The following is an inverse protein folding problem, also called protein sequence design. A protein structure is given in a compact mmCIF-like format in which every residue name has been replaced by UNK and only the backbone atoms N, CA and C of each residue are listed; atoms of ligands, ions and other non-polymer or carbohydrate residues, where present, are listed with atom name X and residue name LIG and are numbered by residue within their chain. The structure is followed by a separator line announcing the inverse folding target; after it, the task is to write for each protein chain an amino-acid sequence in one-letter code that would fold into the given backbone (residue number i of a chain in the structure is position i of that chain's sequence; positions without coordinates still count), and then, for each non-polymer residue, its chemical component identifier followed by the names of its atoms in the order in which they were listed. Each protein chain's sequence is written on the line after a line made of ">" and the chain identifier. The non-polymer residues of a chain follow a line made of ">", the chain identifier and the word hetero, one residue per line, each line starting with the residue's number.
data_IF_186583372900
#
_entry.id   IF_186583372900
#
_cell.length_a   1.000
_cell.length_b   1.000
_cell.length_c   1.000
_cell.angle_alpha   90.00
_cell.angle_beta   90.00
_cell.angle_gamma   90.00
#
_symmetry.space_group_name_H-M   'P 1'
#
loop_
_entity.id
_entity.type
_entity.pdbx_description
1 polymer ?
#
# COMPACT_ATOMS: atom_id res chain seq x y z
N UNK A 1 34.00 15.01 -4.97
CA UNK A 1 33.96 14.72 -3.25
C UNK A 1 35.31 14.00 -2.92
N UNK A 2 35.93 14.44 -1.69
CA UNK A 2 36.48 13.52 -1.66
C UNK A 2 35.87 12.49 -0.37
N UNK A 3 36.41 11.18 -0.12
CA UNK A 3 35.81 10.09 0.63
C UNK A 3 36.99 9.70 1.43
N UNK A 4 37.10 9.73 2.44
CA UNK A 4 38.00 9.04 4.02
C UNK A 4 37.58 7.97 4.16
N UNK A 5 38.08 6.59 3.90
CA UNK A 5 37.94 5.44 4.38
C UNK A 5 37.47 5.52 5.94
N UNK A 6 36.78 4.82 6.33
CA UNK A 6 36.74 5.01 7.40
C UNK A 6 35.76 3.45 8.48
N UNK A 7 35.77 1.95 7.69
CA UNK A 7 35.72 1.24 8.15
C UNK A 7 36.06 0.00 6.97
N UNK A 8 36.91 0.47 5.84
CA UNK A 8 36.88 -0.51 5.22
C UNK A 8 38.72 0.26 5.15
N UNK A 9 39.08 -0.79 4.49
CA UNK A 9 40.95 -0.82 3.55
C UNK A 9 40.69 -0.96 2.27
N UNK A 10 41.62 -0.28 1.12
CA UNK A 10 41.43 -0.25 -0.13
C UNK A 10 41.99 -1.14 -0.44
N UNK A 11 41.56 -1.94 -1.55
CA UNK A 11 41.92 -2.84 -2.40
C UNK A 11 41.33 -4.34 -1.46
N UNK A 12 40.65 -4.48 -0.24
CA UNK A 12 39.90 -5.55 0.02
C UNK A 12 38.52 -5.19 -0.07
N UNK A 13 37.76 -6.85 0.10
CA UNK A 13 36.60 -6.21 -0.13
C UNK A 13 35.84 -6.04 1.38
N UNK A 14 34.71 -5.11 1.39
CA UNK A 14 33.92 -4.73 3.11
C UNK A 14 33.91 -6.09 3.71
N UNK A 15 33.57 -7.79 2.98
CA UNK A 15 32.67 -8.32 3.58
C UNK A 15 34.36 -9.52 3.92
N UNK A 16 35.46 -9.05 3.42
CA UNK A 16 36.12 -10.05 4.48
C UNK A 16 36.83 -9.97 6.07
N UNK A 17 36.07 -8.87 6.79
CA UNK A 17 35.88 -8.67 8.04
C UNK A 17 34.57 -9.09 8.30
N UNK A 18 33.35 -8.98 7.94
CA UNK A 18 32.18 -9.25 8.16
C UNK A 18 31.35 -10.61 7.73
N UNK A 19 31.61 -11.47 8.94
CA UNK A 19 31.06 -13.26 9.08
C UNK A 19 29.52 -13.24 8.27
N UNK A 20 29.20 -14.40 7.10
CA UNK A 20 27.82 -14.81 6.78
C UNK A 20 27.70 -15.72 7.55
N UNK A 21 26.45 -16.17 7.60
CA UNK A 21 25.35 -17.27 7.81
C UNK A 21 24.60 -18.06 6.63
N UNK A 22 24.40 -18.80 6.82
CA UNK A 22 23.38 -19.77 5.47
C UNK A 22 21.91 -19.33 6.96
N UNK A 23 20.49 -19.07 6.31
CA UNK A 23 19.45 -19.06 6.76
C UNK A 23 18.25 -18.85 5.85
N UNK A 24 17.09 -19.77 6.40
CA UNK A 24 16.33 -20.63 5.80
C UNK A 24 14.75 -19.06 6.10
N UNK A 25 14.04 -18.82 5.16
CA UNK A 25 12.65 -18.47 6.08
C UNK A 25 11.70 -19.19 5.07
N UNK A 26 10.70 -19.51 5.82
CA UNK A 26 9.35 -20.19 5.75
C UNK A 26 8.07 -19.54 5.75
N UNK A 27 7.29 -19.12 4.99
CA UNK A 27 5.71 -18.52 5.79
C UNK A 27 5.15 -19.74 5.56
N UNK A 28 4.13 -19.96 6.66
CA UNK A 28 2.98 -20.51 6.27
C UNK A 28 1.39 -19.99 6.59
N UNK A 29 0.41 -20.49 5.71
CA UNK A 29 -0.71 -19.87 6.03
C UNK A 29 -1.42 -20.43 7.53
N UNK A 30 -2.43 -20.31 8.00
CA UNK A 30 -3.18 -20.50 9.05
C UNK A 30 -3.19 -22.34 9.21
N UNK A 31 -3.49 -22.72 8.04
CA UNK A 31 -3.82 -23.80 7.66
C UNK A 31 -2.64 -24.46 7.73
N UNK A 32 -1.42 -24.64 7.66
CA UNK A 32 -0.25 -24.90 7.32
C UNK A 32 0.39 -25.13 6.19
N UNK A 33 -0.30 -24.50 5.00
CA UNK A 33 0.38 -23.96 3.55
C UNK A 33 1.25 -23.40 3.41
N UNK A 34 2.85 -23.46 2.67
CA UNK A 34 3.79 -22.62 2.27
C UNK A 34 3.40 -21.92 1.27
N UNK A 35 3.16 -20.88 2.03
CA UNK A 35 3.25 -19.16 1.44
C UNK A 35 4.31 -18.92 0.23
N UNK A 36 5.75 -18.94 1.15
CA UNK A 36 6.71 -18.56 0.28
C UNK A 36 7.99 -19.10 1.74
N UNK A 37 9.05 -19.55 0.32
CA UNK A 37 9.91 -20.07 1.09
C UNK A 37 11.51 -20.02 0.22
N UNK A 38 12.32 -19.87 1.24
CA UNK A 38 13.82 -19.27 0.10
C UNK A 38 14.59 -20.22 1.15
N UNK A 39 15.37 -21.06 1.21
CA UNK A 39 16.72 -21.78 2.00
C UNK A 39 17.73 -21.64 1.44
N UNK A 40 18.38 -21.24 2.17
CA UNK A 40 19.90 -21.52 1.87
C UNK A 40 20.77 -20.07 1.78
N UNK A 41 19.86 -19.43 1.73
CA UNK A 41 20.51 -17.55 1.55
C UNK A 41 21.69 -17.05 2.54
N UNK A 42 22.34 -16.48 2.07
CA UNK A 42 23.40 -15.47 3.20
C UNK A 42 23.19 -14.02 3.22
N UNK A 43 23.07 -14.08 4.82
CA UNK A 43 23.21 -13.38 5.23
C UNK A 43 24.40 -12.90 6.37
N UNK A 44 25.06 -11.30 6.69
CA UNK A 44 25.51 -11.25 8.16
C UNK A 44 25.25 -11.95 8.86
N UNK A 45 25.97 -12.42 9.76
CA UNK A 45 25.77 -13.74 11.12
C UNK A 45 25.04 -13.19 12.35
N UNK A 46 25.53 -11.69 12.32
CA UNK A 46 24.93 -10.35 13.51
C UNK A 46 23.19 -9.98 13.40
N UNK A 47 22.85 -10.05 12.06
CA UNK A 47 21.37 -9.95 11.91
C UNK A 47 20.54 -10.70 12.41
N UNK A 48 19.79 -10.64 12.90
CA UNK A 48 18.98 -11.09 13.56
C UNK A 48 17.47 -11.80 12.66
N UNK A 49 17.15 -13.01 12.98
CA UNK A 49 16.07 -13.99 11.97
C UNK A 49 15.43 -13.05 11.36
N UNK A 50 14.64 -12.36 12.45
CA UNK A 50 13.60 -11.46 12.10
C UNK A 50 13.88 -10.48 10.20
N UNK A 51 14.87 -9.91 10.42
CA UNK A 51 16.09 -9.12 9.49
C UNK A 51 16.02 -10.33 8.30
N UNK A 52 16.79 -10.94 8.27
CA UNK A 52 17.22 -12.22 7.59
C UNK A 52 15.44 -12.52 6.58
N UNK A 53 13.87 -12.80 7.86
CA UNK A 53 13.53 -12.73 6.64
C UNK A 53 12.92 -11.74 5.94
N UNK A 54 12.70 -10.75 6.65
CA UNK A 54 12.67 -9.50 5.66
C UNK A 54 13.34 -8.89 4.81
N UNK A 55 14.44 -9.61 4.92
CA UNK A 55 15.25 -9.22 3.27
C UNK A 55 15.00 -10.25 2.10
N UNK A 56 14.75 -11.15 2.63
CA UNK A 56 14.34 -12.57 1.77
C UNK A 56 12.80 -12.34 0.96
N UNK A 57 11.68 -11.92 2.27
CA UNK A 57 10.62 -11.79 1.54
C UNK A 57 10.11 -10.54 0.82
N UNK A 58 10.91 -9.66 1.38
CA UNK A 58 10.39 -8.08 0.86
C UNK A 58 11.70 -7.36 -0.18
N UNK A 59 12.86 -7.82 -0.13
CA UNK A 59 13.88 -6.71 -0.52
C UNK A 59 14.13 -7.46 -1.36
N UNK A 60 14.68 -9.34 -1.54
CA UNK A 60 15.40 -9.88 -2.61
C UNK A 60 14.10 -9.41 -4.03
N UNK A 61 14.70 -9.57 -4.92
CA UNK A 61 14.28 -9.49 -6.32
C UNK A 61 14.11 -11.13 -5.87
N UNK A 62 12.72 -11.28 -6.95
CA UNK A 62 12.29 -13.07 -6.65
C UNK A 62 12.17 -13.15 -8.02
N UNK A 63 12.47 -12.96 -8.92
CA UNK A 63 12.93 -13.09 -10.28
C UNK A 63 13.45 -12.24 -11.20
N UNK A 64 13.56 -12.69 -12.39
CA UNK A 64 14.04 -11.71 -13.44
C UNK A 64 15.58 -11.82 -13.44
N UNK A 65 16.76 -12.30 -12.36
CA UNK A 65 18.13 -12.07 -12.09
C UNK A 65 18.54 -13.34 -12.51
N UNK A 66 19.71 -12.99 -14.01
CA UNK A 66 20.29 -13.65 -14.74
C UNK A 66 21.79 -14.79 -14.00
N UNK A 67 21.32 -15.60 -14.22
CA UNK A 67 22.68 -16.66 -13.75
C UNK A 67 24.01 -16.38 -13.88
N UNK A 68 23.72 -16.13 -15.20
CA UNK A 68 25.06 -15.85 -15.96
C UNK A 68 24.96 -14.47 -16.25
N UNK A 69 26.29 -13.77 -15.95
CA UNK A 69 26.03 -12.22 -16.06
C UNK A 69 27.71 -12.07 -16.64
N UNK A 70 27.55 -11.03 -17.68
CA UNK A 70 29.10 -11.19 -18.20
C UNK A 70 28.85 -8.94 -18.20
N UNK A 71 30.05 -8.70 -17.87
CA UNK A 71 30.50 -6.67 -17.72
C UNK A 71 30.17 -6.45 -19.19
N UNK A 72 29.59 -5.43 -19.46
CA UNK A 72 29.39 -4.41 -20.49
C UNK A 72 30.38 -3.30 -20.09
N UNK A 73 31.15 -3.42 -21.61
CA UNK A 73 32.37 -2.21 -21.44
C UNK A 73 31.56 -1.02 -21.63
N UNK A 74 31.94 -0.06 -20.95
CA UNK A 74 31.67 1.46 -21.02
C UNK A 74 32.81 2.18 -20.98
N UNK A 75 33.53 2.80 -22.14
CA UNK A 75 34.60 3.55 -22.32
C UNK A 75 34.92 4.59 -21.02
N UNK A 76 33.83 5.12 -20.84
CA UNK A 76 33.84 6.34 -20.31
C UNK A 76 33.77 5.81 -18.33
N UNK A 77 33.78 4.72 -17.96
CA UNK A 77 33.59 4.12 -17.11
C UNK A 77 35.05 3.34 -16.73
N UNK A 78 35.30 3.22 -15.28
CA UNK A 78 36.40 2.55 -15.02
C UNK A 78 36.17 0.93 -15.37
N UNK A 79 36.70 -0.21 -15.83
CA UNK A 79 35.89 -1.39 -15.90
C UNK A 79 35.22 -2.21 -14.53
N UNK A 80 36.14 -1.67 -13.35
CA UNK A 80 34.96 -2.35 -12.23
C UNK A 80 34.06 -2.03 -11.53
N UNK A 81 33.48 -0.70 -12.60
CA UNK A 81 32.27 -0.23 -12.20
C UNK A 81 31.38 -0.10 -13.20
N UNK A 82 31.72 -1.10 -14.39
CA UNK A 82 30.70 -1.57 -15.66
C UNK A 82 29.67 -2.20 -15.01
N UNK A 83 28.71 -1.40 -15.47
CA UNK A 83 27.58 -2.65 -15.39
C UNK A 83 27.80 -4.22 -15.84
N UNK A 84 26.66 -4.80 -15.62
CA UNK A 84 26.65 -6.23 -15.90
C UNK A 84 25.23 -6.17 -16.92
N UNK A 85 25.17 -7.18 -17.46
CA UNK A 85 24.15 -7.95 -18.16
C UNK A 85 23.57 -9.66 -18.48
N UNK A 86 23.43 -9.93 -18.92
CA UNK A 86 22.50 -11.51 -19.25
C UNK A 86 23.84 -11.61 -20.03
N UNK A 87 24.66 -12.82 -19.80
CA UNK A 87 25.49 -14.11 -20.55
C UNK A 87 24.81 -14.61 -21.24
N UNK A 88 24.31 -14.29 -22.71
CA UNK A 88 23.48 -15.23 -23.37
C UNK A 88 23.97 -16.48 -23.84
N UNK A 89 25.47 -16.41 -24.07
CA UNK A 89 26.48 -17.89 -24.56
C UNK A 89 26.13 -18.58 -23.44
N UNK A 90 26.93 -18.21 -22.27
CA UNK A 90 27.25 -18.83 -21.34
C UNK A 90 25.50 -19.34 -20.17
N UNK A 91 24.77 -18.83 -20.54
CA UNK A 91 23.35 -18.73 -19.94
C UNK A 91 22.98 -20.01 -20.77
N UNK A 92 23.52 -20.34 -22.51
CA UNK A 92 23.12 -21.47 -23.16
C UNK A 92 23.14 -22.95 -22.57
N UNK A 93 24.06 -22.84 -21.92
CA UNK A 93 24.68 -24.29 -21.40
C UNK A 93 23.94 -24.62 -20.30
N UNK A 94 23.14 -23.66 -19.84
CA UNK A 94 21.88 -23.72 -18.41
C UNK A 94 20.59 -24.45 -18.93
N UNK A 95 19.65 -25.04 -18.48
CA UNK A 95 18.54 -25.29 -18.92
C UNK A 95 17.42 -24.35 -18.69
N UNK A 96 16.97 -24.10 -19.68
CA UNK A 96 15.74 -22.51 -19.86
C UNK A 96 15.66 -22.15 -18.66
N UNK A 97 14.92 -23.04 -17.57
CA UNK A 97 14.14 -22.99 -16.58
C UNK A 97 15.01 -22.38 -15.76
N UNK A 98 16.63 -22.39 -15.41
CA UNK A 98 17.32 -22.48 -14.39
C UNK A 98 18.17 -21.24 -15.24
N UNK A 99 17.94 -20.39 -16.40
CA UNK A 99 18.92 -19.26 -16.72
C UNK A 99 18.73 -18.17 -15.72
N UNK A 100 17.33 -18.10 -15.16
CA UNK A 100 17.49 -16.58 -14.51
C UNK A 100 16.17 -17.25 -12.97
N UNK A 101 16.63 -16.32 -11.99
CA UNK A 101 16.23 -16.66 -10.56
C UNK A 101 15.82 -15.27 -9.55
N UNK A 102 16.50 -15.66 -8.67
CA UNK A 102 16.07 -14.38 -7.42
C UNK A 102 17.20 -13.99 -6.71
N UNK A 103 17.50 -13.11 -6.20
CA UNK A 103 18.73 -13.20 -5.32
C UNK A 103 18.87 -14.06 -4.27
N UNK A 104 20.05 -14.50 -3.70
CA UNK A 104 19.77 -15.46 -2.28
C UNK A 104 21.05 -15.26 -1.40
N UNK A 105 21.68 -13.91 -1.83
CA UNK A 105 22.66 -13.62 -0.76
C UNK A 105 22.69 -12.01 -0.91
N UNK A 106 22.34 -11.58 0.58
CA UNK A 106 22.43 -10.13 0.91
C UNK A 106 23.50 -9.43 0.41
N UNK A 107 24.72 -9.51 0.10
CA UNK A 107 25.61 -9.19 -0.97
C UNK A 107 24.97 -8.57 -1.79
N UNK A 108 24.23 -9.09 -2.48
CA UNK A 108 23.92 -8.78 -4.03
C UNK A 108 23.19 -7.40 -4.16
N UNK A 109 22.33 -7.53 -3.37
CA UNK A 109 21.76 -6.67 -2.69
C UNK A 109 22.51 -5.08 -2.25
N UNK A 110 23.07 -5.31 -1.49
CA UNK A 110 24.63 -4.51 -0.92
C UNK A 110 24.90 -3.43 -1.91
N UNK A 111 25.39 -4.83 -2.85
CA UNK A 111 26.40 -4.76 -3.89
C UNK A 111 25.31 -3.72 -5.19
N UNK A 112 24.05 -4.22 -5.13
CA UNK A 112 23.88 -3.35 -6.42
C UNK A 112 23.15 -1.93 -6.15
N UNK A 113 22.71 -1.62 -4.67
CA UNK A 113 22.50 -0.59 -4.53
C UNK A 113 24.12 0.65 -4.32
N UNK A 114 25.03 -0.14 -3.71
CA UNK A 114 25.62 0.28 -3.77
C UNK A 114 26.81 0.87 -4.82
N UNK A 115 26.96 0.15 -5.60
CA UNK A 115 27.15 0.01 -6.86
C UNK A 115 26.62 1.10 -7.86
N UNK A 116 25.75 1.19 -7.85
CA UNK A 116 24.51 1.59 -8.64
C UNK A 116 25.02 3.40 -8.32
N UNK A 117 24.67 3.71 -6.97
CA UNK A 117 24.96 5.02 -6.67
C UNK A 117 26.57 5.42 -6.60
N UNK A 118 27.29 4.66 -6.78
CA UNK A 118 28.50 4.94 -7.30
C UNK A 118 28.58 4.94 -8.87
N UNK A 119 28.09 4.35 -9.63
CA UNK A 119 28.17 4.36 -10.90
C UNK A 119 27.15 5.56 -11.57
N UNK A 120 26.29 6.24 -10.89
CA UNK A 120 25.56 7.60 -11.12
C UNK A 120 26.51 8.53 -10.28
N UNK A 121 27.39 8.57 -9.42
CA UNK A 121 28.24 9.81 -8.49
C UNK A 121 29.22 9.84 -9.76
N UNK A 122 29.79 8.16 -10.23
CA UNK A 122 30.65 9.09 -11.84
C UNK A 122 30.61 9.50 -12.89
N UNK A 123 29.23 9.21 -13.21
CA UNK A 123 29.15 9.92 -14.32
C UNK A 123 28.36 10.94 -14.33
N UNK A 124 28.22 11.74 -12.76
CA UNK A 124 27.70 13.05 -12.97
C UNK A 124 29.29 13.50 -12.07
N UNK A 125 30.26 12.88 -12.53
CA UNK A 125 31.48 13.71 -11.90
C UNK A 125 31.80 14.22 -10.61
N UNK A 126 31.36 13.24 -9.59
CA UNK A 126 30.89 13.68 -7.97
C UNK A 126 32.28 13.43 -7.49
N UNK A 127 33.26 12.41 -7.65
CA UNK A 127 34.13 12.11 -7.04
C UNK A 127 35.54 12.52 -7.50
N UNK A 128 36.42 13.39 -6.83
CA UNK A 128 37.58 13.80 -6.71
C UNK A 128 38.44 12.72 -7.19
N UNK A 129 38.44 11.32 -7.29
CA UNK A 129 39.46 10.99 -8.18
C UNK A 129 38.54 9.38 -8.30
N UNK A 130 39.47 8.30 -8.83
CA UNK A 130 38.85 6.54 -8.64
C UNK A 130 38.62 6.19 -7.42
N UNK A 131 39.71 6.88 -6.69
CA UNK A 131 40.16 6.11 -5.23
C UNK A 131 38.62 6.33 -4.09
N UNK A 132 38.74 7.45 -4.51
CA UNK A 132 36.93 8.35 -4.08
C UNK A 132 36.01 7.37 -4.36
N UNK A 133 35.71 7.23 -5.08
CA UNK A 133 34.46 6.50 -6.00
C UNK A 133 35.05 4.83 -5.45
N UNK A 134 35.90 4.13 -5.10
CA UNK A 134 35.85 2.84 -4.82
C UNK A 134 35.54 2.80 -3.30
N UNK A 135 36.58 4.37 -2.46
CA UNK A 135 36.24 4.33 -1.26
C UNK A 135 34.56 4.58 -0.63
N UNK A 136 33.68 5.35 -1.62
CA UNK A 136 32.29 5.44 -1.30
C UNK A 136 31.57 4.24 -2.08
N UNK A 137 31.98 3.13 -2.66
CA UNK A 137 31.47 1.77 -3.10
C UNK A 137 31.27 1.21 -2.10
N UNK A 138 32.92 0.91 -1.05
CA UNK A 138 33.03 0.24 -0.29
C UNK A 138 32.41 0.40 1.21
N UNK A 139 32.46 1.65 1.54
CA UNK A 139 31.95 1.68 3.13
C UNK A 139 30.53 2.22 2.57
N UNK A 140 29.50 2.03 1.71
CA UNK A 140 28.80 1.87 1.79
C UNK A 140 27.60 0.19 2.59
N UNK A 141 28.66 -0.79 1.20
CA UNK A 141 28.77 -2.12 1.41
C UNK A 141 28.81 -3.14 2.70
N UNK A 142 29.59 -2.13 3.51
CA UNK A 142 29.88 -2.24 4.78
C UNK A 142 28.64 -1.54 5.66
N UNK A 143 28.51 -0.25 5.47
CA UNK A 143 27.47 0.13 6.27
C UNK A 143 26.23 -0.40 6.47
N UNK A 144 25.71 -0.75 4.94
CA UNK A 144 24.45 -1.45 4.70
C UNK A 144 24.73 -3.06 5.68
N UNK A 145 25.63 -3.59 5.32
CA UNK A 145 25.89 -5.20 5.72
C UNK A 145 25.83 -4.98 7.28
N UNK A 146 26.66 -3.45 8.03
CA UNK A 146 26.57 -3.67 9.26
C UNK A 146 25.56 -2.47 10.02
N UNK A 147 24.39 -2.90 8.96
CA UNK A 147 23.02 -1.73 9.64
C UNK A 147 23.35 -0.67 10.38
N UNK A 148 24.01 0.50 9.56
CA UNK A 148 24.61 1.61 9.92
C UNK A 148 24.19 2.47 9.51
N UNK A 149 23.48 2.28 8.30
CA UNK A 149 22.61 3.10 7.52
C UNK A 149 21.66 2.07 6.95
N UNK A 150 20.52 2.56 6.50
CA UNK A 150 19.49 2.03 5.43
C UNK A 150 18.98 3.30 4.78
N UNK A 151 18.76 2.68 3.79
CA UNK A 151 18.02 3.99 2.50
C UNK A 151 16.73 3.73 2.81
N UNK A 152 15.54 4.41 2.56
CA UNK A 152 13.98 4.27 2.21
C UNK A 152 13.77 2.99 1.20
N UNK A 153 12.61 2.29 1.45
CA UNK A 153 12.16 1.08 0.87
C UNK A 153 12.52 0.77 -0.27
N UNK A 154 11.57 1.54 -1.24
CA UNK A 154 11.96 1.99 -3.02
C UNK A 154 13.65 1.47 -3.43
N UNK A 155 14.39 2.43 -2.51
CA UNK A 155 15.59 2.27 -2.77
C UNK A 155 16.06 0.57 -3.02
N UNK A 156 16.04 0.43 -1.92
CA UNK A 156 15.58 -1.48 -2.14
C UNK A 156 14.97 -2.35 -3.29
N UNK A 157 14.32 -1.69 -3.20
CA UNK A 157 12.99 -2.68 -4.32
C UNK A 157 13.66 -2.55 -5.54
N UNK A 158 14.07 -1.45 -6.26
CA UNK A 158 14.24 -0.73 -7.55
C UNK A 158 15.73 -0.34 -8.01
N UNK A 159 16.26 -0.04 -7.06
CA UNK A 159 17.73 0.30 -7.56
C UNK A 159 18.68 -0.25 -8.14
N UNK A 160 19.31 -0.17 -9.00
CA UNK A 160 20.62 -0.84 -9.35
C UNK A 160 19.74 -2.41 -10.00
N UNK A 161 19.10 -2.91 -10.55
CA UNK A 161 18.87 -3.95 -10.99
C UNK A 161 19.12 -3.59 -12.59
N UNK A 162 19.10 -2.85 -12.71
CA UNK A 162 19.66 -2.30 -14.38
C UNK A 162 21.42 -2.29 -14.45
N UNK A 163 21.83 -1.92 -13.23
CA UNK A 163 23.09 -1.79 -13.23
C UNK A 163 23.89 -2.90 -12.72
N UNK A 164 23.04 -3.51 -12.42
CA UNK A 164 23.75 -5.16 -11.72
C UNK A 164 23.43 -6.38 -12.44
N UNK A 165 22.31 -6.25 -13.05
CA UNK A 165 21.28 -7.83 -14.30
C UNK A 165 21.45 -6.97 -15.32
N UNK A 166 21.01 -5.77 -15.88
CA UNK A 166 20.49 -5.52 -17.02
C UNK A 166 19.10 -5.91 -17.07
N UNK A 167 18.36 -5.92 -16.04
CA UNK A 167 16.90 -6.08 -16.16
C UNK A 167 16.04 -4.42 -17.10
N UNK A 168 15.86 -4.66 -17.41
CA UNK A 168 15.17 -3.23 -18.08
C UNK A 168 13.84 -3.68 -18.73
N UNK A 169 12.80 -2.91 -19.00
CA UNK A 169 11.40 -2.61 -19.33
C UNK A 169 10.56 -1.35 -20.23
N UNK A 170 9.81 -1.31 -20.50
CA UNK A 170 9.50 0.23 -21.38
C UNK A 170 8.99 1.33 -20.19
N UNK A 171 9.39 2.56 -20.53
CA UNK A 171 9.27 3.64 -19.57
C UNK A 171 7.55 3.37 -19.03
N UNK A 172 7.86 3.90 -17.60
CA UNK A 172 6.08 3.78 -17.24
C UNK A 172 5.49 5.23 -16.84
N UNK A 173 6.42 6.38 -17.44
CA UNK A 173 6.23 7.66 -16.82
C UNK A 173 6.38 8.42 -15.75
N UNK A 174 7.40 7.54 -15.24
CA UNK A 174 8.29 8.23 -14.60
C UNK A 174 9.56 9.61 -15.15
N UNK A 175 9.76 10.46 -14.21
CA UNK A 175 10.61 11.44 -14.57
C UNK A 175 11.72 11.17 -13.89
N UNK A 176 12.89 11.54 -13.87
CA UNK A 176 14.51 12.23 -13.28
C UNK A 176 15.23 13.38 -13.99
N UNK A 177 16.04 14.27 -13.09
CA UNK A 177 16.46 15.05 -13.68
C UNK A 177 17.81 14.92 -14.29
N UNK A 178 17.88 14.52 -15.74
CA UNK A 178 19.15 14.76 -16.19
C UNK A 178 19.89 15.33 -16.15
N UNK A 179 21.33 14.53 -15.65
CA UNK A 179 22.09 15.36 -14.53
C UNK A 179 23.53 16.23 -15.80
N UNK A 180 23.17 16.41 -16.90
CA UNK A 180 23.96 16.82 -18.05
C UNK A 180 23.34 18.16 -18.31
N UNK A 181 22.15 17.99 -18.40
CA UNK A 181 21.66 18.86 -19.10
C UNK A 181 20.75 20.00 -17.76
N UNK A 182 20.28 19.44 -16.34
CA UNK A 182 19.41 19.57 -15.59
C UNK A 182 18.34 19.82 -15.25
N UNK A 183 17.60 19.11 -16.65
CA UNK A 183 16.21 18.81 -16.85
C UNK A 183 15.66 18.22 -16.92
N UNK A 184 14.07 18.34 -16.12
CA UNK A 184 13.47 16.81 -15.61
C UNK A 184 13.31 16.16 -17.17
N UNK A 185 13.34 15.09 -17.62
CA UNK A 185 13.56 14.41 -18.38
C UNK A 185 12.25 12.98 -18.14
N UNK A 186 11.50 12.45 -19.11
CA UNK A 186 10.70 11.50 -18.93
C UNK A 186 11.66 10.59 -19.28
N UNK A 187 11.54 9.38 -18.47
CA UNK A 187 12.24 7.75 -18.12
C UNK A 187 11.61 7.06 -19.76
N UNK A 188 12.51 6.73 -20.76
CA UNK A 188 12.89 5.94 -21.88
C UNK A 188 12.80 4.21 -21.16
N UNK A 189 13.36 4.22 -19.92
CA UNK A 189 13.26 2.82 -19.23
C UNK A 189 12.59 2.75 -17.90
N UNK A 190 12.19 1.99 -17.70
CA UNK A 190 11.48 1.51 -16.00
C UNK A 190 12.53 1.50 -15.04
N UNK A 191 13.90 1.27 -15.38
CA UNK A 191 14.94 0.23 -14.43
C UNK A 191 16.57 0.91 -14.69
N UNK A 192 16.75 2.11 -15.69
CA UNK A 192 17.90 2.77 -15.78
C UNK A 192 17.94 3.47 -14.92
N UNK A 193 16.91 4.24 -14.85
CA UNK A 193 16.39 5.51 -14.06
C UNK A 193 14.94 5.28 -12.96
N UNK A 194 15.44 4.07 -12.07
CA UNK A 194 14.05 3.12 -11.35
C UNK A 194 13.55 4.44 -10.46
N UNK A 195 12.27 4.46 -9.90
CA UNK A 195 11.56 5.19 -9.00
C UNK A 195 11.91 4.66 -7.45
N UNK A 196 13.15 5.71 -6.96
CA UNK A 196 13.91 4.72 -5.72
C UNK A 196 13.46 5.90 -4.33
N UNK A 197 12.27 6.97 -4.46
CA UNK A 197 12.06 8.02 -3.37
C UNK A 197 10.25 7.48 -2.84
N UNK A 198 10.65 7.34 -1.50
CA UNK A 198 9.26 6.85 -0.70
C UNK A 198 8.39 7.45 -0.55
N UNK A 199 8.92 9.08 -1.03
CA UNK A 199 7.39 10.03 -0.48
C UNK A 199 7.46 10.98 -1.71
N UNK A 200 6.07 11.29 -1.92
CA UNK A 200 5.65 12.41 -3.11
C UNK A 200 4.55 13.20 -2.81
N UNK A 201 4.68 14.71 -2.59
CA UNK A 201 3.24 15.98 -2.87
C UNK A 201 3.03 16.01 -3.88
N UNK A 202 1.28 15.77 -4.30
CA UNK A 202 0.75 16.45 -5.77
C UNK A 202 -0.09 17.06 -5.71
N UNK A 203 0.31 17.79 -6.68
CA UNK A 203 -0.94 18.39 -6.61
C UNK A 203 -1.92 18.26 -7.58
N UNK A 204 -3.30 19.05 -7.17
CA UNK A 204 -4.44 18.80 -8.20
C UNK A 204 -5.04 19.64 -8.40
N UNK A 205 -6.08 20.06 -9.34
CA UNK A 205 -6.50 20.98 -9.81
C UNK A 205 -8.85 20.46 -9.79
N UNK A 206 -9.34 21.59 -9.89
CA UNK A 206 -10.85 21.56 -9.79
C UNK A 206 -11.08 21.04 -11.36
N UNK A 207 -10.57 19.90 -11.78
CA UNK A 207 -10.87 19.63 -13.37
C UNK A 207 -10.90 18.06 -13.42
N UNK A 208 -12.08 17.54 -14.15
CA UNK A 208 -12.03 15.70 -13.68
C UNK A 208 -11.12 15.23 -14.81
N UNK A 209 -10.25 15.37 -15.75
CA UNK A 209 -10.04 14.86 -16.68
C UNK A 209 -8.41 15.67 -17.42
N UNK A 210 -8.58 16.64 -17.80
CA UNK A 210 -7.50 17.45 -17.84
C UNK A 210 -6.13 16.83 -17.19
N UNK A 211 -4.60 17.07 -18.03
CA UNK A 211 -3.69 16.88 -16.89
C UNK A 211 -3.67 17.98 -15.62
N UNK A 212 -3.10 17.31 -14.49
CA UNK A 212 -3.09 17.87 -13.08
C UNK A 212 -4.69 17.60 -12.44
N UNK A 213 -5.73 16.98 -13.39
CA UNK A 213 -6.93 16.79 -12.90
C UNK A 213 -6.72 15.74 -11.85
N UNK A 214 -8.49 15.38 -11.92
CA UNK A 214 -8.61 14.13 -10.36
C UNK A 214 -8.08 12.82 -11.08
N UNK A 215 -9.10 12.75 -12.30
CA UNK A 215 -8.33 11.77 -12.99
C UNK A 215 -6.63 11.19 -13.58
N UNK A 216 -6.31 12.23 -13.78
CA UNK A 216 -4.86 12.01 -14.27
C UNK A 216 -3.76 12.19 -12.57
N UNK A 217 -4.71 13.04 -11.82
CA UNK A 217 -4.36 12.42 -10.04
C UNK A 217 -4.26 10.76 -10.10
N UNK A 218 -5.10 10.11 -10.18
CA UNK A 218 -4.85 8.56 -10.35
C UNK A 218 -4.31 7.30 -10.63
N UNK A 219 -3.76 8.28 -11.99
CA UNK A 219 -2.87 7.66 -12.93
C UNK A 219 -1.47 8.03 -12.36
N UNK A 220 -1.20 9.01 -12.59
CA UNK A 220 0.42 9.15 -11.29
C UNK A 220 0.15 8.33 -9.84
N UNK A 221 -0.79 8.73 -8.99
CA UNK A 221 -0.65 7.62 -8.21
C UNK A 221 -0.64 6.32 -8.29
N UNK A 222 -1.00 5.69 -9.05
CA UNK A 222 -0.57 4.24 -9.46
C UNK A 222 0.25 3.84 -9.87
N UNK A 223 1.20 4.78 -10.77
CA UNK A 223 2.52 4.92 -11.20
C UNK A 223 3.33 4.93 -9.83
N UNK A 224 2.86 5.79 -8.83
CA UNK A 224 4.14 6.09 -7.69
C UNK A 224 3.68 3.98 -6.98
N UNK A 225 2.58 4.41 -6.67
CA UNK A 225 2.53 2.99 -6.14
C UNK A 225 3.03 1.98 -6.60
N UNK A 226 3.00 1.25 -7.81
CA UNK A 226 3.53 0.13 -8.41
C UNK A 226 4.97 -0.11 -7.87
N UNK A 227 5.73 0.88 -7.68
CA UNK A 227 6.94 1.30 -6.85
C UNK A 227 7.35 1.20 -5.94
N UNK A 228 6.00 0.77 -4.85
CA UNK A 228 6.02 1.22 -3.72
C UNK A 228 6.18 2.67 -3.03
N UNK A 229 5.76 3.50 -3.81
CA UNK A 229 6.07 4.80 -3.35
C UNK A 229 4.93 5.31 -2.72
N UNK A 230 4.56 5.87 -1.43
CA UNK A 230 3.47 6.97 -0.84
C UNK A 230 3.13 8.24 -1.42
N UNK A 231 2.05 8.70 -1.70
CA UNK A 231 1.80 9.96 -2.14
C UNK A 231 0.78 10.94 -1.17
N UNK A 232 0.47 11.93 -1.31
CA UNK A 232 -0.37 13.08 -0.35
C UNK A 232 -0.68 13.91 -1.26
N UNK A 233 -1.65 14.59 -1.17
CA UNK A 233 -2.89 15.62 -1.84
C UNK A 233 -3.49 16.22 -1.07
N UNK A 234 -3.21 17.65 -1.58
CA UNK A 234 -4.28 18.21 -0.30
C UNK A 234 -5.19 18.80 -1.54
N UNK A 235 -6.76 18.10 -1.31
CA UNK A 235 -7.84 17.97 -2.07
C UNK A 235 -8.87 19.63 -2.08
N UNK A 236 -8.09 20.45 -1.00
CA UNK A 236 -9.13 21.67 -0.59
C UNK A 236 -9.62 22.79 -1.74
N UNK A 237 -8.87 22.36 -2.96
CA UNK A 237 -8.93 23.13 -4.29
C UNK A 237 -10.37 22.15 -4.95
N UNK A 238 -10.99 21.46 -4.62
CA UNK A 238 -11.81 20.77 -5.48
C UNK A 238 -13.15 21.30 -4.54
N UNK A 239 -14.50 21.50 -5.89
CA UNK A 239 -15.06 22.25 -5.25
C UNK A 239 -16.11 21.28 -4.60
N UNK A 240 -17.60 21.70 -3.64
CA UNK A 240 -17.59 21.14 -2.63
C UNK A 240 -18.94 20.85 -3.11
N UNK A 241 -19.87 19.80 -2.08
CA UNK A 241 -20.99 19.39 -3.38
C UNK A 241 -22.19 20.50 -3.18
N UNK A 242 -22.81 19.82 -4.80
CA UNK A 242 -23.83 21.12 -4.81
C UNK A 242 -23.20 22.50 -5.78
N UNK A 243 -22.35 22.35 -5.26
CA UNK A 243 -21.26 23.73 -6.60
C UNK A 243 -21.53 23.71 -8.02
N UNK A 244 -21.76 24.96 -8.46
CA UNK A 244 -22.11 24.90 -10.06
C UNK A 244 -21.17 23.98 -10.77
N UNK A 245 -21.34 23.27 -11.64
CA UNK A 245 -20.62 22.65 -13.11
C UNK A 245 -20.56 23.78 -14.40
N UNK A 246 -19.96 24.01 -15.03
CA UNK A 246 -19.60 24.35 -16.31
C UNK A 246 -20.63 23.91 -17.63
N UNK A 247 -20.57 22.84 -17.54
CA UNK A 247 -21.84 22.32 -18.55
C UNK A 247 -23.24 22.05 -17.95
N UNK A 248 -23.46 22.82 -16.76
CA UNK A 248 -24.86 22.99 -16.19
C UNK A 248 -24.75 21.46 -14.99
N UNK A 249 -25.43 21.43 -14.60
CA UNK A 249 -25.58 20.72 -13.13
C UNK A 249 -24.36 21.29 -11.85
N UNK A 250 -24.53 20.11 -11.12
CA UNK A 250 -23.62 20.32 -9.59
C UNK A 250 -23.56 19.21 -9.21
N UNK A 251 -21.53 19.76 -8.85
CA UNK A 251 -20.68 18.74 -8.34
C UNK A 251 -21.58 17.56 -7.36
N UNK A 252 -20.99 16.75 -7.39
CA UNK A 252 -20.95 15.21 -6.65
C UNK A 252 -20.06 15.61 -4.88
N UNK A 253 -19.27 16.27 -5.30
CA UNK A 253 -18.68 17.37 -3.73
C UNK A 253 -16.85 16.50 -3.66
N UNK A 254 -16.65 16.84 -2.92
CA UNK A 254 -14.93 16.15 -2.79
C UNK A 254 -15.15 14.25 -2.20
N UNK A 255 -16.06 14.42 -1.07
CA UNK A 255 -16.09 13.12 -0.58
C UNK A 255 -16.34 11.85 -1.67
N UNK A 256 -16.88 12.11 -3.16
CA UNK A 256 -17.20 11.25 -3.89
C UNK A 256 -16.22 10.97 -4.89
N UNK A 257 -15.47 11.59 -4.79
CA UNK A 257 -13.73 11.62 -5.46
C UNK A 257 -12.66 10.97 -4.57
N UNK A 258 -12.73 11.41 -3.01
CA UNK A 258 -12.22 10.73 -2.30
C UNK A 258 -12.76 9.31 -1.92
N UNK A 259 -13.19 8.92 -1.90
CA UNK A 259 -14.27 7.20 -2.24
C UNK A 259 -13.71 6.86 -3.34
N UNK A 260 -13.30 7.13 -4.57
CA UNK A 260 -13.20 6.51 -5.86
C UNK A 260 -11.73 6.23 -5.58
N UNK A 261 -10.67 7.30 -5.55
CA UNK A 261 -9.22 7.55 -4.81
C UNK A 261 -8.86 6.49 -3.62
N UNK A 262 -9.36 5.98 -2.71
CA UNK A 262 -9.90 5.01 -1.88
C UNK A 262 -9.85 3.69 -2.16
N UNK A 263 -10.61 3.62 -3.36
CA UNK A 263 -10.90 2.41 -3.50
C UNK A 263 -9.86 2.14 -4.90
N UNK A 264 -9.27 2.98 -5.39
CA UNK A 264 -7.77 2.90 -6.65
C UNK A 264 -6.88 2.51 -5.59
N UNK A 265 -6.48 2.90 -4.49
CA UNK A 265 -5.61 2.75 -3.88
C UNK A 265 -5.45 1.55 -3.29
N UNK A 266 -6.88 1.03 -2.57
CA UNK A 266 -6.71 -0.43 -2.37
C UNK A 266 -6.92 -1.40 -3.47
N UNK A 267 -7.02 -1.21 -4.51
CA UNK A 267 -6.64 -2.41 -5.64
C UNK A 267 -5.08 -2.50 -6.00
N UNK A 268 -4.18 -1.18 -6.00
CA UNK A 268 -2.93 -1.57 -6.49
C UNK A 268 -2.53 -1.79 -5.28
N UNK A 269 -1.30 -2.83 -5.60
CA UNK A 269 -0.43 -3.79 -5.26
C UNK A 269 1.00 -3.03 -5.40
N UNK A 270 2.09 -3.13 -4.58
CA UNK A 270 3.57 -2.75 -5.42
C UNK A 270 3.86 -4.35 -6.02
N UNK A 271 4.20 -4.13 -7.52
CA UNK A 271 4.81 -5.44 -8.19
C UNK A 271 5.54 -6.23 -7.74
N UNK A 272 5.65 -6.85 -6.91
CA UNK A 272 6.49 -7.65 -6.22
C UNK A 272 6.54 -7.78 -5.29
N UNK A 273 6.19 -7.06 -4.00
CA UNK A 273 6.33 -6.98 -2.17
C UNK A 273 5.01 -7.02 -2.19
N UNK A 274 4.56 -7.40 -1.00
CA UNK A 274 3.21 -7.50 -0.60
C UNK A 274 2.86 -6.17 -0.17
N UNK A 275 3.58 -5.07 -0.38
CA UNK A 275 2.89 -3.46 0.54
C UNK A 275 1.80 -2.95 -0.63
N UNK A 276 1.24 -2.24 0.36
CA UNK A 276 -0.27 -1.81 0.33
C UNK A 276 0.00 -0.16 -0.21
N UNK A 277 -0.65 0.40 -0.85
CA UNK A 277 -0.71 1.65 -1.76
C UNK A 277 -0.54 2.47 -0.07
N UNK A 278 0.35 3.97 -0.29
CA UNK A 278 0.23 4.70 1.35
C UNK A 278 -0.69 5.83 0.30
N UNK A 279 -1.69 6.39 0.63
CA UNK A 279 -1.62 7.75 0.64
C UNK A 279 -2.66 8.63 1.73
N UNK A 280 -2.00 9.85 1.16
CA UNK A 280 -2.37 10.95 2.13
C UNK A 280 -3.72 11.37 1.70
N UNK A 281 -4.46 12.12 2.65
CA UNK A 281 -5.44 13.06 1.90
C UNK A 281 -5.37 14.33 3.19
N UNK A 282 -5.58 15.28 2.40
CA UNK A 282 -5.95 16.55 3.34
C UNK A 282 -6.21 17.89 2.56
N UNK A 283 -7.31 17.90 4.03
CA UNK A 283 -8.46 18.82 3.53
C UNK A 283 -8.31 20.29 4.62
N UNK A 284 -8.75 21.20 3.70
CA UNK A 284 -8.62 22.15 4.80
C UNK A 284 -9.59 22.88 5.61
N UNK A 285 -9.41 23.07 6.83
CA UNK A 285 -10.70 22.96 7.51
C UNK A 285 -11.69 24.23 7.48
N UNK A 286 -11.70 24.67 6.55
CA UNK A 286 -12.66 25.80 6.01
C UNK A 286 -13.33 25.42 4.60
N UNK A 287 -12.94 24.08 4.56
CA UNK A 287 -13.87 23.41 2.81
C UNK A 287 -14.99 22.87 3.64
N UNK A 288 -16.26 23.48 2.35
CA UNK A 288 -17.27 23.19 2.78
C UNK A 288 -18.02 21.78 3.17
N UNK A 289 -17.03 20.75 2.89
CA UNK A 289 -17.18 19.63 3.01
C UNK A 289 -16.45 18.93 4.19
N UNK A 290 -15.84 19.79 4.85
CA UNK A 290 -14.93 19.43 5.73
C UNK A 290 -15.84 18.57 7.37
N UNK A 291 -17.05 18.59 7.39
CA UNK A 291 -17.51 18.28 8.40
C UNK A 291 -17.90 16.67 8.01
N UNK A 292 -18.13 16.04 6.64
CA UNK A 292 -18.59 15.51 5.95
C UNK A 292 -16.93 14.59 6.07
N UNK A 293 -16.00 14.94 5.79
CA UNK A 293 -14.70 14.48 6.10
C UNK A 293 -13.96 14.06 7.29
N UNK A 294 -14.30 14.91 7.63
CA UNK A 294 -14.02 14.13 9.31
C UNK A 294 -14.89 13.16 10.05
N UNK A 295 -16.20 13.28 10.21
CA UNK A 295 -16.52 12.32 10.02
C UNK A 295 -16.95 10.87 9.47
N UNK A 296 -15.95 10.71 8.75
CA UNK A 296 -15.78 9.81 7.42
C UNK A 296 -15.27 8.49 7.82
N UNK A 297 -14.22 8.14 8.23
CA UNK A 297 -13.94 6.82 8.80
C UNK A 297 -14.63 6.33 10.01
N UNK A 298 -14.83 7.11 10.91
CA UNK A 298 -15.60 7.10 12.18
C UNK A 298 -17.26 6.42 11.80
N UNK A 299 -17.83 6.86 10.77
CA UNK A 299 -18.85 6.27 10.41
C UNK A 299 -18.85 4.96 9.44
N UNK A 300 -17.43 5.09 8.68
CA UNK A 300 -17.39 3.85 8.22
C UNK A 300 -17.08 2.43 9.21
N UNK A 301 -16.33 3.14 10.23
CA UNK A 301 -16.13 1.72 11.63
C UNK A 301 -17.72 0.99 12.07
N UNK A 302 -18.67 2.44 12.36
CA UNK A 302 -19.43 1.82 12.60
C UNK A 302 -20.66 0.68 11.34
N UNK A 303 -20.28 1.11 10.65
CA UNK A 303 -20.88 0.14 9.61
C UNK A 303 -19.87 -1.36 9.65
N UNK A 304 -18.65 -1.40 9.72
CA UNK A 304 -18.16 -2.55 10.00
C UNK A 304 -18.44 -3.39 11.33
N UNK A 305 -18.62 -2.44 12.40
CA UNK A 305 -19.34 -3.34 13.79
C UNK A 305 -20.77 -3.79 13.43
N UNK A 306 -21.03 -3.20 12.95
CA UNK A 306 -22.75 -3.41 12.33
C UNK A 306 -23.32 -4.84 11.56
N UNK A 307 -21.97 -4.66 10.51
CA UNK A 307 -21.67 -5.72 9.84
C UNK A 307 -21.11 -6.74 10.09
N UNK A 308 -20.68 -6.96 11.31
CA UNK A 308 -19.74 -8.16 11.90
C UNK A 308 -21.09 -8.64 12.95
N UNK A 309 -21.60 -7.30 13.64
CA UNK A 309 -22.54 -7.85 14.72
C UNK A 309 -23.72 -8.68 14.15
N UNK A 310 -24.04 -7.64 13.01
CA UNK A 310 -25.27 -8.67 12.36
C UNK A 310 -25.08 -9.91 11.40
N UNK A 311 -23.89 -10.04 11.16
CA UNK A 311 -23.76 -11.07 10.40
C UNK A 311 -23.31 -12.70 11.33
N UNK A 312 -22.95 -12.34 12.24
CA UNK A 312 -23.06 -13.06 13.31
C UNK A 312 -24.45 -13.34 14.31
N UNK A 313 -25.05 -12.57 14.56
CA UNK A 313 -26.45 -12.68 15.44
C UNK A 313 -27.45 -13.60 13.51
N UNK A 314 -27.42 -13.14 12.90
CA UNK A 314 -27.47 -14.08 11.68
C UNK A 314 -27.32 -15.38 11.63
N UNK A 315 -25.97 -15.52 11.42
CA UNK A 315 -25.67 -17.05 11.47
C UNK A 315 -26.08 -17.95 12.60
N UNK A 316 -26.07 -17.38 13.83
CA UNK A 316 -26.62 -18.52 15.17
C UNK A 316 -28.13 -18.11 15.35
N UNK A 317 -29.31 -17.34 14.60
CA UNK A 317 -30.43 -17.26 14.24
C UNK A 317 -30.83 -18.39 13.59
N UNK A 318 -30.39 -18.67 11.74
CA UNK A 318 -30.61 -18.88 11.55
C UNK A 318 -30.64 -20.60 11.49
N UNK A 319 -29.31 -20.71 11.82
CA UNK A 319 -29.17 -21.96 12.49
C UNK A 319 -30.09 -22.55 13.57
N UNK A 320 -30.40 -22.17 14.01
CA UNK A 320 -31.24 -22.45 15.16
C UNK A 320 -32.34 -22.11 14.54
N UNK A 321 -32.90 -21.44 13.90
CA UNK A 321 -34.36 -22.18 13.17
C UNK A 321 -34.12 -23.37 12.35
N UNK A 322 -33.16 -23.66 10.99
CA UNK A 322 -32.74 -24.46 10.74
C UNK A 322 -32.99 -25.65 11.36
N UNK A 323 -32.36 -26.19 12.78
CA UNK A 323 -32.17 -27.02 13.90
C UNK A 323 -33.44 -27.26 14.54
N UNK A 324 -34.36 -26.31 14.42
CA UNK A 324 -35.91 -26.27 14.77
C UNK A 324 -37.15 -27.04 13.88
N UNK A 325 -36.07 -27.03 12.51
CA UNK A 325 -37.21 -27.68 11.32
C UNK A 325 -36.91 -28.85 11.14
N UNK A 326 -35.54 -29.03 11.34
CA UNK A 326 -34.62 -30.42 11.44
C UNK A 326 -35.02 -31.69 12.07
N UNK A 327 -35.10 -30.86 13.34
CA UNK A 327 -35.00 -32.27 14.64
C UNK A 327 -36.55 -32.01 15.17
N UNK A 328 -37.50 -32.03 14.00
CA UNK A 328 -38.84 -32.04 14.56
C UNK A 328 -39.22 -33.38 14.24
N UNK A 329 -40.17 -34.25 14.87
CA UNK A 329 -40.63 -35.29 14.74
C UNK A 329 -42.23 -35.46 14.83
N UNK A 330 -42.54 -34.13 13.61
CA UNK A 330 -44.05 -34.23 13.28
C UNK A 330 -44.13 -34.64 12.04
N UNK A 331 -45.08 -35.56 11.87
CA UNK A 331 -45.52 -35.86 10.40
C UNK A 331 -45.76 -34.78 9.46
N UNK A 332 -45.44 -35.08 7.55
CA UNK A 332 -45.25 -33.62 6.90
C UNK A 332 -44.80 -32.13 6.85
N UNK A 333 -45.81 -31.49 6.65
CA UNK A 333 -45.51 -30.68 7.20
C UNK A 333 -45.65 -29.33 8.41
N UNK A 334 -45.91 -30.04 9.32
CA UNK A 334 -46.35 -29.55 10.68
C UNK A 334 -44.75 -28.99 11.55
N UNK A 335 -43.74 -29.80 10.65
CA UNK A 335 -42.63 -29.42 11.36
C UNK A 335 -41.58 -27.54 10.80
N UNK A 336 -42.31 -27.29 9.34
CA UNK A 336 -42.22 -25.92 8.98
C UNK A 336 -43.40 -25.13 8.91
N UNK A 337 -44.55 -24.82 9.72
CA UNK A 337 -45.26 -24.09 10.32
C UNK A 337 -45.00 -24.00 11.90
N UNK A 338 -44.43 -22.41 12.09
CA UNK A 338 -44.52 -21.93 13.15
C UNK A 338 -45.60 -22.19 14.28
N UNK A 339 -46.74 -22.00 13.67
CA UNK A 339 -48.17 -22.01 14.34
C UNK A 339 -48.49 -23.96 15.13
N UNK A 340 -47.67 -24.78 14.69
CA UNK A 340 -47.63 -26.38 14.83
C UNK A 340 -46.49 -26.97 15.68
N UNK A 341 -44.87 -25.87 15.33
CA UNK A 341 -43.80 -26.52 15.45
C UNK A 341 -43.15 -25.18 16.48
N UNK A 342 -43.63 -25.37 18.36
CA UNK A 342 -43.05 -24.82 19.05
C UNK A 342 -41.90 -24.44 19.24
N UNK A 343 -40.84 -24.94 18.89
CA UNK A 343 -39.26 -24.89 19.02
C UNK A 343 -38.94 -23.95 17.83
N UNK A 344 -39.85 -24.11 16.44
CA UNK A 344 -39.68 -23.08 15.37
C UNK A 344 -40.18 -21.87 15.86
N UNK A 345 -41.55 -21.75 16.08
CA UNK A 345 -42.08 -20.71 17.11
C UNK A 345 -41.48 -19.83 17.71
N UNK A 346 -40.64 -20.13 18.62
CA UNK A 346 -39.32 -19.78 19.31
C UNK A 346 -38.27 -19.07 18.37
N UNK A 347 -37.94 -20.22 18.02
CA UNK A 347 -36.75 -19.66 17.56
C UNK A 347 -37.39 -18.53 16.34
N UNK A 348 -38.42 -18.05 15.57
CA UNK A 348 -38.66 -17.13 14.45
C UNK A 348 -38.71 -15.90 15.77
N UNK A 349 -38.96 -16.24 17.08
CA UNK A 349 -39.63 -15.15 17.38
C UNK A 349 -38.56 -14.38 18.65
N UNK A 350 -37.58 -15.11 18.55
CA UNK A 350 -36.10 -14.80 18.94
C UNK A 350 -35.05 -14.36 17.95
N UNK A 351 -35.49 -14.23 16.76
CA UNK A 351 -34.64 -14.37 15.35
C UNK A 351 -35.33 -12.59 14.53
N UNK A 352 -36.58 -12.40 15.06
CA UNK A 352 -37.48 -11.00 14.70
C UNK A 352 -37.40 -10.37 16.63
N UNK A 353 -36.84 -10.67 17.44
CA UNK A 353 -36.26 -9.96 18.43
C UNK A 353 -34.59 -9.48 17.99
N UNK A 354 -34.18 -10.50 17.43
CA UNK A 354 -32.96 -9.88 17.25
C UNK A 354 -32.77 -9.06 16.03
N UNK A 355 -33.65 -8.95 15.44
CA UNK A 355 -33.91 -7.93 14.07
C UNK A 355 -33.38 -8.78 13.08
N UNK A 356 -33.29 -9.65 12.87
CA UNK A 356 -33.08 -10.56 11.76
C UNK A 356 -34.47 -10.53 10.69
N UNK A 357 -33.86 -10.25 9.47
CA UNK A 357 -34.76 -9.70 8.45
C UNK A 357 -36.15 -10.97 7.88
N UNK A 358 -37.35 -10.91 8.06
CA UNK A 358 -38.46 -12.13 8.09
C UNK A 358 -37.71 -12.53 6.64
N UNK A 359 -37.54 -12.17 5.38
CA UNK A 359 -36.98 -12.84 4.26
C UNK A 359 -36.30 -14.20 4.30
N UNK A 360 -35.09 -13.62 5.23
CA UNK A 360 -34.06 -14.62 5.83
C UNK A 360 -34.65 -16.07 6.64
N UNK A 361 -35.21 -15.98 7.36
CA UNK A 361 -36.29 -16.56 8.40
C UNK A 361 -36.84 -17.61 7.52
N UNK A 362 -37.75 -16.92 6.46
CA UNK A 362 -38.94 -17.57 5.67
C UNK A 362 -37.90 -18.90 4.71
N UNK A 363 -37.06 -17.61 3.95
CA UNK A 363 -35.80 -18.93 3.26
C UNK A 363 -35.21 -19.95 3.83
N UNK A 364 -34.86 -19.85 5.19
CA UNK A 364 -34.11 -20.80 5.95
C UNK A 364 -35.28 -22.06 6.09
N UNK A 365 -37.03 -21.99 6.66
CA UNK A 365 -37.99 -22.45 6.55
C UNK A 365 -38.11 -23.69 5.11
N UNK A 366 -37.73 -22.20 4.35
CA UNK A 366 -38.42 -23.29 2.90
C UNK A 366 -37.15 -24.33 2.57
N UNK A 367 -35.87 -23.87 2.77
CA UNK A 367 -34.74 -24.93 2.63
C UNK A 367 -35.15 -25.76 3.19
N UNK A 368 -35.37 -25.76 4.75
CA UNK A 368 -36.00 -27.08 5.86
C UNK A 368 -36.61 -28.05 4.87
N UNK A 369 -37.64 -27.45 4.44
CA UNK A 369 -38.80 -28.12 3.67
C UNK A 369 -37.88 -29.09 2.62
N UNK A 370 -37.40 -28.39 1.74
CA UNK A 370 -37.19 -29.20 0.48
C UNK A 370 -35.36 -30.14 1.07
N UNK A 371 -35.49 -30.56 2.37
CA UNK A 371 -34.68 -31.58 2.81
C UNK A 371 -33.09 -30.93 3.28
N UNK A 372 -32.77 -30.03 3.15
CA UNK A 372 -31.86 -29.27 3.38
C UNK A 372 -31.31 -29.52 5.18
N UNK A 373 -30.24 -29.71 5.47
CA UNK A 373 -29.99 -29.96 7.21
C UNK A 373 -29.52 -28.88 7.50
N UNK A 374 -28.50 -28.16 7.01
CA UNK A 374 -27.45 -26.87 6.99
C UNK A 374 -28.04 -26.06 6.61
N UNK A 375 -27.51 -24.48 7.16
CA UNK A 375 -27.32 -23.83 6.43
C UNK A 375 -25.80 -23.04 6.66
N UNK A 376 -25.56 -22.59 5.26
CA UNK A 376 -24.41 -21.68 5.37
C UNK A 376 -24.51 -20.51 5.69
N UNK A 377 -24.17 -19.43 6.48
CA UNK A 377 -23.63 -17.88 6.45
C UNK A 377 -22.71 -17.24 6.58
N UNK A 378 -22.38 -16.75 6.07
CA UNK A 378 -20.69 -16.18 6.33
C UNK A 378 -20.69 -15.17 7.68
N UNK A 379 -19.95 -14.98 8.34
CA UNK A 379 -19.51 -14.26 9.15
C UNK A 379 -18.17 -13.41 9.17
N UNK A 380 -18.30 -12.47 9.55
CA UNK A 380 -17.46 -11.50 9.05
C UNK A 380 -16.33 -11.36 10.47
N UNK A 381 -15.53 -10.68 10.66
CA UNK A 381 -14.88 -10.29 11.80
C UNK A 381 -14.30 -8.61 11.89
N UNK A 382 -13.52 -8.19 12.53
CA UNK A 382 -12.65 -6.77 13.13
C UNK A 382 -10.94 -7.06 12.46
N UNK A 383 -10.83 -8.14 11.97
CA UNK A 383 -9.32 -7.88 11.46
C UNK A 383 -9.13 -6.60 10.17
N UNK A 384 -8.37 -6.39 10.20
CA UNK A 384 -8.00 -4.91 9.09
C UNK A 384 -8.06 -5.66 7.34
N UNK A 385 -7.59 -6.62 7.28
CA UNK A 385 -7.94 -7.42 6.30
C UNK A 385 -9.32 -8.24 5.99
N UNK A 386 -9.91 -8.44 7.18
CA UNK A 386 -11.27 -8.84 6.81
C UNK A 386 -12.56 -8.61 5.48
N UNK A 387 -13.10 -9.75 4.90
CA UNK A 387 -14.05 -9.07 3.75
C UNK A 387 -14.82 -7.50 4.52
N UNK A 388 -15.13 -7.27 5.86
CA UNK A 388 -15.83 -6.60 6.04
C UNK A 388 -15.04 -5.03 5.98
N UNK A 389 -14.16 -4.73 6.15
CA UNK A 389 -13.40 -3.60 5.58
C UNK A 389 -13.41 -3.52 4.38
N UNK A 390 -12.77 -4.47 3.29
CA UNK A 390 -12.83 -4.05 1.81
C UNK A 390 -14.25 -3.75 1.48
N UNK A 391 -15.69 -3.66 2.38
CA UNK A 391 -16.72 -3.48 1.64
C UNK A 391 -17.04 -2.03 1.95
N UNK A 392 -16.09 -1.34 3.09
CA UNK A 392 -15.95 0.49 3.81
C UNK A 392 -15.32 1.30 3.00
N UNK A 393 -15.41 2.24 2.79
CA UNK A 393 -14.53 3.19 2.54
C UNK A 393 -13.54 3.75 3.51
N UNK A 394 -12.69 4.41 2.79
CA UNK A 394 -11.44 5.41 3.55
C UNK A 394 -10.53 4.90 4.33
N UNK A 395 -10.47 2.95 4.07
CA UNK A 395 -9.33 2.52 4.71
C UNK A 395 -8.14 2.39 3.61
N UNK A 396 -8.02 2.58 2.66
CA UNK A 396 -6.42 2.91 1.98
C UNK A 396 -6.09 4.21 2.17
N UNK A 397 -6.08 5.01 2.64
CA UNK A 397 -6.24 6.08 3.31
C UNK A 397 -5.59 7.28 4.69
N UNK A 398 -4.66 7.49 4.80
CA UNK A 398 -4.32 8.43 5.78
C UNK A 398 -5.14 9.84 6.17
N UNK A 399 -6.18 10.44 6.58
CA UNK A 399 -6.76 11.83 6.87
C UNK A 399 -6.03 12.70 7.41
N UNK A 400 -6.07 13.69 7.09
CA UNK A 400 -5.04 15.20 7.87
C UNK A 400 -6.26 15.95 7.39
N UNK A 401 -6.62 17.06 8.78
CA UNK A 401 -7.10 18.43 8.64
C UNK A 401 -5.99 19.25 8.47
N UNK A 402 -5.98 20.05 7.66
CA UNK A 402 -4.68 21.50 7.62
C UNK A 402 -5.53 22.80 8.06
N UNK A 403 -4.75 22.98 9.35
CA UNK A 403 -5.45 24.56 10.36
C UNK A 403 -4.20 25.43 10.09
N UNK A 404 -5.40 27.08 10.41
CA UNK A 404 -4.58 27.73 10.29
C UNK A 404 -3.99 28.21 11.73
N UNK A 405 -3.09 29.23 11.83
CA UNK A 405 -3.06 29.76 12.97
C UNK A 405 -4.64 30.80 13.40
N UNK A 406 -5.11 31.00 12.55
CA UNK A 406 -6.35 32.05 12.66
C UNK A 406 -7.52 31.32 13.13
N UNK A 407 -7.68 29.68 12.29
CA UNK A 407 -8.65 28.99 13.15
C UNK A 407 -8.85 28.48 14.61
N UNK A 408 -7.15 28.03 14.91
CA UNK A 408 -6.44 27.74 16.03
C UNK A 408 -7.25 29.27 17.15
N UNK A 409 -6.73 30.56 16.85
CA UNK A 409 -7.15 32.06 17.53
C UNK A 409 -8.56 31.79 17.57
N UNK A 410 -9.42 30.93 17.26
CA UNK A 410 -11.11 31.30 16.68
C UNK A 410 -11.34 30.42 17.69
N UNK A 411 -10.67 28.85 17.53
CA UNK A 411 -10.98 28.09 18.60
C UNK A 411 -10.73 28.71 20.13
N UNK A 412 -9.54 29.12 20.70
CA UNK A 412 -9.47 29.34 21.86
C UNK A 412 -10.57 30.73 22.28
N UNK A 413 -10.63 31.81 21.21
CA UNK A 413 -11.81 32.67 21.64
C UNK A 413 -13.34 32.57 21.39
N UNK A 414 -13.32 31.15 21.04
CA UNK A 414 -15.08 30.91 20.85
C UNK A 414 -15.45 31.02 19.75
N UNK A 415 -15.03 31.47 18.73
CA UNK A 415 -15.37 32.71 17.84
C UNK A 415 -16.31 31.80 16.71
N UNK A 416 -16.98 32.58 15.37
CA UNK A 416 -17.46 31.90 14.42
C UNK A 416 -16.63 31.49 13.56
N UNK A 417 -16.52 30.12 12.53
CA UNK A 417 -15.64 29.83 11.69
C UNK A 417 -16.41 29.53 10.55
N UNK A 418 -16.08 30.38 9.30
CA UNK A 418 -16.35 29.98 7.91
C UNK A 418 -16.73 29.18 7.29
N UNK A 419 -17.11 28.25 6.46
CA UNK A 419 -16.66 27.05 5.27
C UNK A 419 -16.93 28.21 4.09
N UNK A 420 -15.99 28.19 3.07
CA UNK A 420 -15.81 28.62 1.91
C UNK A 420 -15.98 28.08 0.80
N UNK A 421 -16.67 28.39 -0.26
CA UNK A 421 -16.98 28.16 -1.77
C UNK A 421 -15.76 28.15 -2.31
N UNK A 422 -15.23 27.16 -3.04
CA UNK A 422 -14.53 27.05 -3.89
C UNK A 422 -14.14 28.12 -5.06
N UNK A 423 -15.79 27.77 -5.49
CA UNK A 423 -15.61 28.76 -6.95
C UNK A 423 -16.24 30.58 -6.30
N UNK A 424 -16.60 30.71 -5.37
CA UNK A 424 -16.84 32.35 -5.01
C UNK A 424 -16.23 32.63 -4.22
N UNK A 425 -15.66 31.96 -3.29
CA UNK A 425 -15.14 32.24 -1.64
C UNK A 425 -15.77 33.09 -0.48
N UNK A 426 -17.08 33.02 -0.68
CA UNK A 426 -18.58 33.35 -0.07
C UNK A 426 -18.61 32.24 1.17
N UNK A 427 -18.58 33.00 2.04
CA UNK A 427 -19.24 31.92 3.36
C UNK A 427 -20.76 31.09 2.97
N UNK A 428 -20.84 29.30 2.97
CA UNK A 428 -21.54 28.50 2.53
C UNK A 428 -21.93 28.50 4.09
N UNK A 429 -21.20 28.31 4.82
CA UNK A 429 -21.53 27.62 6.12
C UNK A 429 -20.85 28.33 7.39
N UNK A 430 -21.66 28.84 8.52
CA UNK A 430 -20.89 29.31 9.63
C UNK A 430 -21.57 28.20 10.58
N UNK A 431 -20.17 28.07 11.74
CA UNK A 431 -20.24 27.15 12.61
C UNK A 431 -19.21 27.95 14.40
N UNK A 432 -19.28 27.24 14.88
CA UNK A 432 -18.50 27.40 16.01
C UNK A 432 -17.16 26.74 15.70
N UNK A 433 -16.15 27.70 15.50
CA UNK A 433 -15.00 26.96 15.58
C UNK A 433 -14.69 26.00 17.09
N UNK A 434 -15.06 26.21 18.17
CA UNK A 434 -14.56 25.29 18.68
C UNK A 434 -15.32 23.71 18.65
N UNK A 435 -16.53 24.03 18.25
CA UNK A 435 -17.22 22.69 18.11
C UNK A 435 -16.69 21.97 16.89
N UNK A 436 -15.97 22.76 16.00
CA UNK A 436 -15.52 22.03 14.42
C UNK A 436 -14.31 21.00 15.22
N UNK A 437 -13.75 21.96 16.16
CA UNK A 437 -12.27 21.34 17.28
C UNK A 437 -12.64 19.83 17.48
N UNK A 438 -13.80 20.12 18.24
CA UNK A 438 -14.12 18.98 19.57
C UNK A 438 -14.71 17.66 18.25
N UNK A 439 -14.76 17.98 17.25
CA UNK A 439 -15.29 17.19 16.00
C UNK A 439 -13.81 16.83 15.33
N UNK A 440 -12.95 17.12 15.51
CA UNK A 440 -11.88 16.58 14.92
C UNK A 440 -11.40 15.63 15.69
N UNK A 441 -10.77 16.49 17.71
CA UNK A 441 -10.84 15.59 18.20
C UNK A 441 -11.44 14.31 19.07
N UNK A 442 -13.08 13.86 18.34
CA UNK A 442 -13.79 12.79 18.91
C UNK A 442 -13.29 12.09 17.22
N UNK A 443 -13.49 12.83 16.12
CA UNK A 443 -13.10 11.32 14.96
C UNK A 443 -11.31 10.95 15.46
N UNK A 444 -10.51 11.53 16.09
CA UNK A 444 -9.33 11.27 16.43
C UNK A 444 -9.46 10.25 17.23
N UNK A 445 -10.33 10.41 18.31
CA UNK A 445 -10.02 9.23 19.52
C UNK A 445 -11.20 8.07 18.41
N UNK A 446 -11.96 8.48 18.00
CA UNK A 446 -13.41 7.17 17.51
C UNK A 446 -12.51 5.83 16.49
N UNK A 447 -11.55 6.66 15.45
CA UNK A 447 -10.97 5.86 14.17
C UNK A 447 -9.85 5.15 14.16
#
# INVERSE_FOLDING_TARGET
>A
MKITRRFTEAGKSPYETIKFRRATTEIKNPDGSVVFKLDGFAVPEHWSQVAADILAQKYFRKAGVPKRLRKLEETQVPSWLWRSGPDERAAAELPEKERFGGEEDARQVFDRLAGTWTYWGWKGGYFSSEDDARAFYDEHRYMLAMQMAAPNSPQWFNTGLHWAYGIDGPGQGHYYVDYRTGRLTRSDSAYEHPQPHACFIQSIEDDLVNENGIMDLWVREARLFKYGSGTGSNFSKLRSENEKLSGGGKSSGLMSFLKIGDRAAGAIKSGGTTRRAAKMVVVDIDHPDIEAYIDWKVKEEQKVAALVTGSKICQKRLKAIMKACVNCEAEGEACFEPAKNPALKRAVKEARRDLVPDNLIRRVVQFARQGYKEIEFSTYDTDWDSEAYLTVSGQNSNNSVRVTDEFLNAVIEDQDWNLTSRLGGKPVKTLKARDLWEKVGFAAWAS
#
